data_IF_051062743548
#
_entry.id   IF_051062743548
#
_cell.length_a   1.000
_cell.length_b   1.000
_cell.length_c   1.000
_cell.angle_alpha   90.00
_cell.angle_beta   90.00
_cell.angle_gamma   90.00
#
_symmetry.space_group_name_H-M   'P 1'
#
loop_
_entity.id
_entity.type
_entity.pdbx_description
1 polymer ?
#
# COMPACT_ATOMS: atom_id res chain seq x y z
N UNK A 1 -16.64 -19.29 -2.52
CA UNK A 1 -17.67 -17.52 -3.24
C UNK A 1 -16.17 -17.08 -2.41
N UNK A 2 -16.35 -15.93 -3.50
CA UNK A 2 -15.24 -14.74 -2.89
C UNK A 2 -16.33 -13.68 -1.85
N UNK A 3 -15.18 -13.41 -0.84
CA UNK A 3 -15.97 -12.62 0.18
C UNK A 3 -16.31 -11.56 0.23
N UNK A 4 -15.90 -10.90 -0.82
CA UNK A 4 -15.86 -9.51 -1.38
C UNK A 4 -16.02 -9.30 -2.49
N UNK A 5 -17.09 -7.88 -3.04
CA UNK A 5 -16.67 -7.39 -4.66
C UNK A 5 -15.93 -7.26 -5.23
N UNK A 6 -14.90 -6.57 -4.37
CA UNK A 6 -13.71 -5.75 -4.72
C UNK A 6 -12.57 -5.41 -3.68
N UNK A 7 -11.46 -5.61 -4.34
CA UNK A 7 -10.25 -5.53 -3.46
C UNK A 7 -9.68 -4.22 -3.73
N UNK A 8 -9.42 -3.04 -2.99
CA UNK A 8 -8.22 -2.42 -3.48
C UNK A 8 -7.21 -2.49 -3.19
N UNK A 9 -6.06 -2.88 -3.77
CA UNK A 9 -4.74 -2.98 -3.51
C UNK A 9 -3.94 -1.19 -3.25
N UNK A 10 -2.99 -0.86 -2.66
CA UNK A 10 -2.03 -0.06 -2.96
C UNK A 10 -0.91 -0.01 -2.12
N UNK A 11 -0.03 0.72 -3.00
CA UNK A 11 1.39 1.31 -2.74
C UNK A 11 1.51 2.54 -3.10
N UNK A 12 2.18 2.63 -2.06
CA UNK A 12 2.78 4.62 -1.85
C UNK A 12 4.53 4.45 -1.43
N UNK A 13 4.96 5.31 -1.93
CA UNK A 13 6.45 6.37 -1.26
C UNK A 13 6.16 6.20 -0.03
N UNK A 14 7.23 5.98 1.10
CA UNK A 14 7.47 6.01 2.29
C UNK A 14 7.47 8.44 2.39
N UNK A 15 7.45 8.15 3.71
CA UNK A 15 7.83 9.86 3.76
C UNK A 15 9.20 9.93 3.58
N UNK A 16 9.70 10.92 2.73
CA UNK A 16 11.20 11.17 2.94
C UNK A 16 11.80 10.79 4.20
N UNK A 17 12.86 10.25 4.44
CA UNK A 17 13.71 10.60 5.83
C UNK A 17 14.45 11.86 5.94
N UNK A 18 14.63 12.91 6.99
CA UNK A 18 14.70 13.62 6.92
C UNK A 18 16.20 13.75 6.39
N UNK A 19 16.75 14.98 5.80
CA UNK A 19 17.46 15.19 4.44
C UNK A 19 17.77 14.79 3.80
N UNK A 20 16.26 13.68 3.30
CA UNK A 20 16.83 13.07 1.53
C UNK A 20 16.69 13.85 0.54
N UNK A 21 18.27 13.64 0.04
CA UNK A 21 18.73 14.86 -1.20
C UNK A 21 17.62 14.72 -2.28
N UNK A 22 17.11 13.45 -2.66
CA UNK A 22 16.05 13.23 -3.91
C UNK A 22 14.91 13.15 -3.55
N UNK A 23 14.56 13.54 -3.18
CA UNK A 23 12.71 13.92 -2.63
C UNK A 23 12.17 13.10 -3.65
N UNK A 24 10.67 12.04 -3.08
CA UNK A 24 10.03 11.48 -3.84
C UNK A 24 8.77 11.58 -2.78
N UNK A 25 8.72 11.64 -1.95
CA UNK A 25 7.20 12.47 -1.07
C UNK A 25 7.71 12.64 0.26
N UNK A 26 8.01 14.16 0.34
CA UNK A 26 8.82 14.94 1.44
C UNK A 26 7.29 15.33 2.34
N UNK A 27 8.18 15.70 3.96
CA UNK A 27 6.67 15.66 4.89
C UNK A 27 5.75 16.50 4.38
N UNK A 28 6.49 17.67 3.76
CA UNK A 28 5.45 18.74 3.26
C UNK A 28 4.12 17.97 2.92
N UNK A 29 4.38 17.31 1.69
CA UNK A 29 3.58 16.81 0.68
C UNK A 29 2.12 15.73 1.21
N UNK A 30 2.54 15.62 2.72
CA UNK A 30 1.85 14.61 3.23
C UNK A 30 0.23 15.00 3.19
N UNK A 31 -0.21 15.80 3.81
CA UNK A 31 -1.36 16.33 3.73
C UNK A 31 -1.89 16.38 2.13
N UNK A 32 -1.40 17.01 0.68
CA UNK A 32 -1.83 17.06 -0.33
C UNK A 32 -1.74 15.28 -0.86
N UNK A 33 -1.08 14.57 -0.50
CA UNK A 33 -1.36 13.14 -0.84
C UNK A 33 -2.18 12.18 -0.14
N UNK A 34 -2.40 12.75 0.98
CA UNK A 34 -3.95 12.12 1.81
C UNK A 34 -4.66 12.54 0.90
N UNK A 35 -5.17 13.70 0.95
CA UNK A 35 -6.10 14.27 -0.05
C UNK A 35 -6.24 13.47 -1.65
N UNK A 36 -5.16 13.28 -1.96
CA UNK A 36 -5.21 12.47 -3.34
C UNK A 36 -5.37 11.39 -2.91
N UNK A 37 -5.35 10.58 -1.91
CA UNK A 37 -5.75 8.76 -1.99
C UNK A 37 -7.38 8.95 -1.30
N UNK A 38 -7.72 10.10 -0.44
CA UNK A 38 -9.30 10.50 -0.54
C UNK A 38 -9.66 10.42 -1.55
N UNK A 39 -9.26 10.94 -2.74
CA UNK A 39 -10.21 11.24 -4.05
C UNK A 39 -10.17 9.94 -4.66
N UNK A 40 -8.88 9.66 -4.78
CA UNK A 40 -9.17 7.91 -5.76
C UNK A 40 -9.68 7.22 -4.40
N UNK A 41 -9.63 7.00 -3.41
CA UNK A 41 -11.10 6.35 -2.83
C UNK A 41 -12.09 6.45 -3.22
N UNK A 42 -12.24 7.53 -2.56
CA UNK A 42 -13.65 8.09 -2.71
C UNK A 42 -14.51 8.08 -4.58
N UNK A 43 -13.59 8.07 -5.67
CA UNK A 43 -14.04 8.10 -6.85
C UNK A 43 -14.33 6.69 -7.31
N UNK A 44 -13.12 5.69 -7.03
CA UNK A 44 -13.55 4.34 -7.05
C UNK A 44 -14.84 3.29 -6.40
N UNK A 45 -15.15 4.26 -4.84
CA UNK A 45 -16.06 3.73 -4.55
C UNK A 45 -17.26 4.15 -4.88
N UNK A 46 -17.51 5.45 -5.79
CA UNK A 46 -18.66 6.23 -6.42
C UNK A 46 -18.65 5.60 -7.16
N UNK A 47 -17.96 4.48 -8.13
CA UNK A 47 -17.82 3.70 -9.03
C UNK A 47 -18.81 2.26 -9.08
N UNK A 48 -17.71 1.80 -8.44
CA UNK A 48 -18.42 0.27 -7.75
C UNK A 48 -19.32 0.15 -6.77
N UNK A 49 -19.62 1.02 -6.04
CA UNK A 49 -20.38 1.14 -4.54
C UNK A 49 -19.64 0.63 -3.71
N UNK A 50 -19.93 1.13 -2.31
CA UNK A 50 -19.33 0.38 -1.25
C UNK A 50 -19.54 -0.65 -0.78
N UNK A 51 -20.28 -1.50 -0.73
CA UNK A 51 -20.57 -2.45 -0.48
C UNK A 51 -19.83 -3.59 -0.97
N UNK A 52 -19.06 -4.41 0.55
CA UNK A 52 -18.52 -5.73 -0.32
C UNK A 52 -17.30 -5.36 -0.74
N UNK A 53 -16.45 -4.26 -0.58
CA UNK A 53 -14.96 -3.65 -0.52
C UNK A 53 -14.20 -4.01 0.67
N UNK A 54 -12.93 -3.89 0.32
CA UNK A 54 -11.68 -4.52 0.87
C UNK A 54 -10.34 -3.61 0.62
N UNK A 55 -9.78 -2.85 1.02
CA UNK A 55 -8.23 -2.64 1.04
C UNK A 55 -7.32 -3.55 1.64
N UNK A 56 -5.90 -3.52 0.85
CA UNK A 56 -4.95 -4.38 1.37
C UNK A 56 -3.84 -3.18 1.21
N UNK A 57 -2.85 -3.02 2.10
CA UNK A 57 -1.61 -2.52 2.18
C UNK A 57 -0.41 -2.85 3.01
N UNK A 58 0.64 -2.09 2.94
CA UNK A 58 2.12 -2.94 3.91
C UNK A 58 2.34 -2.06 4.68
N UNK A 59 1.80 -0.99 5.16
CA UNK A 59 1.49 -0.01 6.11
C UNK A 59 3.24 1.03 6.63
N UNK A 60 4.08 0.77 5.49
CA UNK A 60 4.95 1.71 5.52
C UNK A 60 4.68 3.05 5.93
N UNK A 61 5.17 3.59 6.70
CA UNK A 61 5.29 5.49 6.67
C UNK A 61 4.78 5.90 5.26
N UNK A 62 4.08 7.11 5.52
CA UNK A 62 3.28 7.88 4.24
C UNK A 62 2.29 7.15 3.68
N UNK A 63 2.53 6.64 2.38
CA UNK A 63 1.33 6.75 1.47
C UNK A 63 0.56 5.30 2.34
N UNK A 64 1.23 3.98 2.69
CA UNK A 64 0.08 2.88 3.29
C UNK A 64 -0.72 3.02 4.40
N UNK A 65 0.25 3.76 5.48
CA UNK A 65 -0.75 4.50 6.55
C UNK A 65 -1.67 5.21 6.56
N UNK A 66 -1.09 6.02 4.94
CA UNK A 66 -2.46 7.46 4.68
C UNK A 66 -3.13 6.58 4.17
N UNK A 67 -3.45 5.70 3.37
CA UNK A 67 -4.37 4.98 2.87
C UNK A 67 -5.37 3.92 3.49
N UNK A 68 -4.81 3.04 4.83
CA UNK A 68 -5.56 2.79 5.85
C UNK A 68 -6.15 3.97 6.34
N UNK A 69 -6.08 4.80 7.14
CA UNK A 69 -6.69 6.03 7.53
C UNK A 69 -7.57 6.53 6.80
N UNK A 70 -7.47 6.58 4.98
CA UNK A 70 -8.61 7.01 4.17
C UNK A 70 -9.61 5.77 4.42
N UNK A 71 -9.23 4.49 4.44
CA UNK A 71 -10.26 3.48 4.19
C UNK A 71 -11.10 3.34 5.61
N UNK A 72 -10.50 3.49 6.76
CA UNK A 72 -10.98 4.16 8.13
C UNK A 72 -12.59 4.59 7.64
N UNK A 73 -12.08 6.22 7.35
CA UNK A 73 -13.06 7.59 7.00
C UNK A 73 -14.43 6.77 6.49
N UNK A 74 -14.00 5.74 5.35
CA UNK A 74 -15.29 5.73 4.23
C UNK A 74 -15.78 4.16 4.98
N UNK A 75 -15.23 3.45 6.00
CA UNK A 75 -15.72 2.32 6.83
C UNK A 75 -15.69 1.13 5.81
N UNK A 76 -14.84 1.25 4.85
CA UNK A 76 -13.61 -0.01 4.25
C UNK A 76 -12.99 -0.47 4.98
N UNK A 77 -13.42 -1.92 5.32
CA UNK A 77 -12.33 -2.90 6.00
C UNK A 77 -11.02 -2.78 5.47
N UNK A 78 -9.60 -2.79 6.24
CA UNK A 78 -8.26 -3.14 5.53
C UNK A 78 -7.53 -3.99 6.57
N UNK A 79 -6.65 -4.97 5.40
CA UNK A 79 -5.43 -5.61 5.59
C UNK A 79 -4.38 -5.23 5.71
N UNK A 80 -3.79 -5.82 6.85
CA UNK A 80 -2.19 -4.59 7.26
C UNK A 80 -1.70 -6.15 6.76
N UNK A 81 -0.26 -6.11 5.80
CA UNK A 81 0.43 -6.66 5.14
C UNK A 81 1.84 -6.95 5.43
N UNK A 82 2.50 -6.93 6.53
CA UNK A 82 3.85 -6.77 7.07
C UNK A 82 4.75 -8.19 6.19
N UNK A 83 5.83 -7.15 5.71
CA UNK A 83 6.77 -7.61 5.23
C UNK A 83 7.57 -8.66 5.75
N UNK A 84 7.84 -7.82 7.57
CA UNK A 84 8.76 -8.07 8.59
C UNK A 84 7.94 -8.43 9.52
N UNK A 85 8.44 -9.23 10.71
CA UNK A 85 7.86 -9.25 12.31
C UNK A 85 8.13 -7.42 12.46
N UNK A 86 7.03 -7.47 13.42
CA UNK A 86 6.38 -5.44 13.96
C UNK A 86 7.75 -5.15 14.34
N UNK A 87 8.19 -4.98 14.92
CA UNK A 87 9.75 -4.44 15.64
C UNK A 87 10.61 -4.33 14.24
N UNK A 88 10.90 -4.84 13.62
CA UNK A 88 11.88 -5.27 12.37
C UNK A 88 11.38 -4.27 11.26
N UNK A 89 9.80 -4.16 11.31
CA UNK A 89 9.41 -3.62 9.85
C UNK A 89 8.67 -1.62 10.11
N UNK A 90 8.70 -1.65 11.54
CA UNK A 90 8.82 -0.12 12.55
C UNK A 90 10.16 0.44 12.07
N UNK A 91 10.98 -0.42 12.21
CA UNK A 91 12.84 -0.08 12.38
C UNK A 91 12.75 0.44 10.95
N UNK A 92 12.35 -0.23 9.90
CA UNK A 92 12.80 -0.35 8.37
C UNK A 92 11.85 0.76 7.55
N UNK A 93 11.11 0.85 7.80
CA UNK A 93 9.92 1.21 7.00
C UNK A 93 8.72 2.30 7.50
N UNK A 94 8.98 2.35 9.08
CA UNK A 94 8.30 3.03 9.93
C UNK A 94 9.40 4.37 10.32
N UNK A 95 9.85 4.44 11.14
CA UNK A 95 11.05 4.75 12.54
C UNK A 95 11.49 5.92 10.77
N UNK A 96 12.18 5.60 10.00
CA UNK A 96 12.89 5.96 9.26
C UNK A 96 12.27 7.71 8.71
N UNK A 97 11.14 8.19 8.59
CA UNK A 97 10.72 9.09 8.24
C UNK A 97 10.45 10.50 9.29
N UNK A 98 10.57 9.85 10.35
CA UNK A 98 10.79 10.85 12.03
C UNK A 98 9.12 10.96 12.63
N UNK A 99 9.10 12.10 12.89
CA UNK A 99 8.15 12.78 13.59
C UNK A 99 6.62 11.82 14.37
N UNK A 100 6.03 11.28 14.04
CA UNK A 100 4.62 10.89 14.68
C UNK A 100 4.19 9.26 14.17
N UNK A 101 5.20 9.09 13.20
CA UNK A 101 4.69 7.98 12.18
C UNK A 101 4.74 6.70 12.90
N UNK A 102 5.95 6.55 14.38
CA UNK A 102 5.72 5.73 14.88
C UNK A 102 4.68 5.08 15.90
N UNK A 103 4.63 6.45 16.56
CA UNK A 103 3.04 6.62 16.92
C UNK A 103 1.59 6.22 15.78
N UNK A 104 1.47 6.78 15.13
CA UNK A 104 0.60 6.19 13.93
C UNK A 104 0.37 5.04 13.96
N UNK A 105 1.52 3.97 13.49
CA UNK A 105 1.78 2.81 13.19
C UNK A 105 1.03 1.59 14.54
N UNK A 106 1.56 2.25 15.29
CA UNK A 106 1.32 1.45 16.66
C UNK A 106 -0.71 2.04 16.81
N UNK A 107 -0.91 3.53 16.54
CA UNK A 107 -2.32 3.38 16.38
C UNK A 107 -2.66 2.57 15.26
N UNK A 108 -2.81 1.97 14.01
CA UNK A 108 -2.88 1.63 12.85
C UNK A 108 -3.06 -0.07 13.60
N UNK A 109 -2.24 -0.56 14.07
CA UNK A 109 -2.01 -2.08 15.02
C UNK A 109 -3.12 -2.34 15.84
N UNK A 110 -2.94 -0.92 16.76
CA UNK A 110 -4.38 -1.43 17.70
C UNK A 110 -5.71 -1.44 17.15
N UNK A 111 -6.22 -0.33 16.18
CA UNK A 111 -7.21 -0.14 15.26
C UNK A 111 -7.45 -1.64 14.51
N UNK A 112 -6.80 -2.20 13.91
CA UNK A 112 -7.19 -3.15 13.24
C UNK A 112 -7.59 -4.55 13.90
N UNK A 113 -6.54 -4.90 15.07
CA UNK A 113 -7.18 -6.20 15.42
C UNK A 113 -6.28 -7.03 15.48
N UNK A 114 -6.21 -8.23 15.48
CA UNK A 114 -5.46 -9.28 14.80
C UNK A 114 -6.13 -10.11 13.77
N UNK A 115 -7.06 -10.05 13.33
CA UNK A 115 -8.08 -10.74 11.99
C UNK A 115 -7.47 -10.30 10.79
N UNK A 116 -6.75 -8.31 10.91
CA UNK A 116 -6.74 -7.88 9.90
C UNK A 116 -5.27 -7.54 9.34
N UNK A 117 -4.40 -8.05 10.72
CA UNK A 117 -2.83 -7.80 10.14
C UNK A 117 -2.39 -9.32 10.39
N UNK A 118 -1.86 -9.46 9.09
CA UNK A 118 -0.38 -10.49 9.16
C UNK A 118 0.83 -10.12 8.56
N UNK A 119 1.77 -11.02 9.12
CA UNK A 119 3.12 -11.11 8.94
C UNK A 119 3.68 -11.96 7.84
N UNK A 120 4.08 -11.54 6.70
CA UNK A 120 4.93 -12.63 5.60
C UNK A 120 5.14 -13.52 6.60
N UNK A 121 5.03 -14.98 6.78
CA UNK A 121 6.68 -15.88 7.18
C UNK A 121 6.22 -16.96 6.28
N UNK A 122 7.50 -17.86 6.36
CA UNK A 122 7.86 -18.75 5.10
C UNK A 122 7.24 -19.70 4.97
N UNK A 123 5.68 -20.30 5.47
CA UNK A 123 4.76 -20.78 5.06
C UNK A 123 3.95 -20.23 4.39
N UNK A 124 3.82 -18.91 3.96
CA UNK A 124 3.20 -18.83 3.13
C UNK A 124 3.47 -19.26 1.12
N UNK A 125 2.95 -20.18 0.99
CA UNK A 125 3.41 -20.60 -0.35
C UNK A 125 2.74 -19.59 -1.32
N UNK A 126 3.68 -18.83 -2.34
CA UNK A 126 3.00 -18.28 -3.55
C UNK A 126 3.16 -19.44 -4.57
N UNK A 127 1.78 -19.12 -5.59
CA UNK A 127 1.70 -20.31 -6.47
C UNK A 127 3.20 -20.20 -7.52
N UNK A 128 3.31 -20.71 -7.92
CA UNK A 128 4.44 -21.00 -8.91
C UNK A 128 4.22 -19.81 -9.96
N UNK A 129 3.34 -19.62 -10.90
CA UNK A 129 2.98 -18.74 -11.48
C UNK A 129 3.33 -17.19 -10.96
N UNK A 130 3.38 -16.67 -9.79
CA UNK A 130 3.65 -15.94 -9.39
C UNK A 130 5.30 -15.93 -8.78
N UNK A 131 6.32 -16.79 -9.12
CA UNK A 131 7.54 -17.22 -8.68
C UNK A 131 8.40 -18.27 -9.06
N UNK A 132 7.82 -18.51 -10.46
CA UNK A 132 8.96 -19.40 -11.78
C UNK A 132 9.86 -17.92 -11.99
N UNK A 133 11.67 -18.38 -11.85
CA UNK A 133 12.28 -18.53 -12.29
C UNK A 133 13.44 -17.29 -11.25
N UNK A 134 12.45 -16.81 -9.94
CA UNK A 134 12.94 -15.73 -9.40
C UNK A 134 13.32 -16.03 -8.02
N UNK A 135 14.10 -15.63 -7.74
CA UNK A 135 15.30 -15.11 -6.35
C UNK A 135 14.30 -14.08 -6.00
N UNK A 136 12.97 -14.00 -5.45
CA UNK A 136 12.50 -12.75 -4.80
C UNK A 136 12.86 -12.20 -3.42
N UNK A 137 13.13 -10.86 -3.32
CA UNK A 137 13.51 -10.57 -2.14
C UNK A 137 11.66 -10.66 -1.34
N UNK A 138 12.37 -9.86 0.20
CA UNK A 138 11.10 -10.06 0.94
C UNK A 138 9.77 -9.34 0.75
N UNK A 139 10.13 -8.13 -0.08
CA UNK A 139 9.23 -7.27 -0.08
C UNK A 139 8.79 -7.75 -1.80
N UNK A 140 9.08 -8.27 -2.67
CA UNK A 140 8.95 -8.87 -3.85
C UNK A 140 7.55 -10.35 -3.32
N UNK A 141 8.15 -10.76 -2.21
CA UNK A 141 7.44 -11.93 -1.91
C UNK A 141 5.92 -10.92 -1.44
N UNK A 142 6.06 -9.99 -0.48
CA UNK A 142 5.16 -9.49 0.54
C UNK A 142 4.33 -8.80 -0.66
N UNK A 143 4.75 -8.19 -1.91
CA UNK A 143 3.27 -7.42 -2.77
C UNK A 143 2.83 -9.08 -3.59
N UNK A 144 3.64 -10.15 -4.35
CA UNK A 144 2.94 -11.72 -4.68
C UNK A 144 1.89 -12.23 -3.64
N UNK A 145 2.04 -11.86 -2.63
CA UNK A 145 1.28 -12.55 -1.23
C UNK A 145 0.30 -11.69 -1.57
N UNK A 146 0.78 -9.88 -1.38
CA UNK A 146 -1.17 -8.95 -1.16
C UNK A 146 -1.85 -9.13 -2.69
N UNK A 147 -1.24 -9.29 -3.69
CA UNK A 147 -1.46 -9.64 -4.94
C UNK A 147 -2.46 -11.38 -4.92
N UNK A 148 -1.80 -12.37 -4.92
CA UNK A 148 -2.33 -13.83 -4.14
C UNK A 148 -3.88 -13.18 -3.58
N UNK A 149 -3.48 -12.57 -2.39
CA UNK A 149 -4.91 -12.63 -1.21
C UNK A 149 -6.01 -11.70 -2.08
N UNK A 150 -6.18 -10.37 -2.81
CA UNK A 150 -6.41 -9.83 -3.45
C UNK A 150 -7.23 -10.75 -4.54
N UNK A 151 -7.06 -11.61 -5.27
CA UNK A 151 -7.40 -12.68 -6.20
C UNK A 151 -8.04 -13.44 -5.25
N UNK A 152 -7.92 -13.95 -4.26
CA UNK A 152 -8.98 -15.34 -3.67
C UNK A 152 -9.99 -14.23 -3.09
N UNK A 153 -9.65 -12.98 -2.64
CA UNK A 153 -11.01 -12.31 -1.93
C UNK A 153 -12.08 -11.38 -2.86
N UNK A 154 -11.81 -11.03 -4.04
CA UNK A 154 -12.18 -10.49 -4.76
C UNK A 154 -12.16 -11.03 -6.17
N UNK A 155 -13.11 -10.81 -7.03
CA UNK A 155 -13.29 -10.97 -8.20
C UNK A 155 -12.70 -9.73 -9.26
N UNK A 156 -13.25 -8.40 -8.43
CA UNK A 156 -12.69 -7.49 -9.43
C UNK A 156 -11.44 -6.77 -8.10
N UNK A 157 -10.64 -5.80 -9.12
CA UNK A 157 -9.35 -5.65 -8.11
C UNK A 157 -8.61 -4.54 -8.70
N UNK A 158 -8.78 -3.81 -7.88
CA UNK A 158 -8.00 -2.16 -8.50
C UNK A 158 -6.64 -1.81 -8.00
N UNK A 159 -5.55 -1.61 -8.29
CA UNK A 159 -4.00 -0.35 -7.70
C UNK A 159 -4.56 0.91 -7.73
N UNK A 160 -4.45 0.97 -6.67
CA UNK A 160 -3.78 2.36 -6.24
C UNK A 160 -2.54 2.49 -5.65
N UNK A 161 -1.72 4.12 -6.41
CA UNK A 161 -0.61 3.81 -6.50
C UNK A 161 -0.19 5.65 -6.26
N UNK A 162 0.55 5.82 -5.11
CA UNK A 162 1.16 6.90 -4.57
C UNK A 162 2.86 6.92 -5.71
N UNK A 163 3.24 7.64 -6.79
CA UNK A 163 4.58 7.18 -7.02
C UNK A 163 4.76 8.30 -7.84
N UNK A 164 6.10 8.64 -7.62
CA UNK A 164 6.97 9.53 -8.75
C UNK A 164 7.14 8.87 -10.43
N UNK A 165 6.87 8.05 -10.29
CA UNK A 165 6.83 7.44 -11.90
C UNK A 165 8.53 6.57 -12.27
N UNK A 166 9.13 6.50 -10.95
CA UNK A 166 10.82 6.32 -10.99
C UNK A 166 10.97 5.09 -10.10
N UNK A 167 12.02 4.25 -10.68
CA UNK A 167 12.24 3.20 -10.32
C UNK A 167 13.11 3.61 -8.45
N UNK A 168 12.27 2.35 -7.79
CA UNK A 168 13.07 2.17 -6.46
C UNK A 168 14.63 2.28 -6.23
N UNK A 169 14.76 3.02 -5.15
CA UNK A 169 15.96 2.36 -4.22
C UNK A 169 16.52 0.87 -4.02
N UNK A 170 15.40 0.14 -4.03
CA UNK A 170 15.61 -1.50 -3.92
C UNK A 170 14.11 -2.25 -4.47
N UNK A 171 14.48 -3.43 -4.97
CA UNK A 171 13.76 -4.40 -5.75
C UNK A 171 12.27 -4.28 -4.40
N UNK A 172 11.07 -4.36 -5.14
CA UNK A 172 9.80 -4.73 -4.27
C UNK A 172 9.12 -3.09 -3.70
N UNK A 173 9.78 -2.18 -4.47
CA UNK A 173 9.51 -1.33 -3.93
C UNK A 173 7.84 -0.80 -4.63
N UNK A 174 7.02 0.60 -4.48
CA UNK A 174 6.14 0.90 -5.68
C UNK A 174 6.04 0.48 -6.62
N UNK A 175 7.06 0.38 -7.93
CA UNK A 175 7.73 0.38 -9.28
C UNK A 175 7.11 -1.30 -9.45
N UNK A 176 7.65 -2.31 -8.65
CA UNK A 176 7.27 -3.26 -8.85
C UNK A 176 5.70 -3.72 -8.44
N UNK A 177 4.58 -3.90 -7.89
CA UNK A 177 3.06 -3.60 -8.14
C UNK A 177 2.41 -3.16 -8.86
N UNK A 178 2.95 -2.10 -9.25
CA UNK A 178 2.38 -1.09 -10.74
C UNK A 178 2.43 -1.95 -11.64
N UNK A 179 4.13 -2.01 -12.03
CA UNK A 179 4.33 -3.40 -13.15
C UNK A 179 3.97 -4.89 -13.18
N UNK A 180 3.63 -5.24 -11.87
CA UNK A 180 2.98 -6.75 -11.38
C UNK A 180 1.50 -6.59 -11.50
N UNK A 181 0.54 -5.50 -11.47
CA UNK A 181 -0.75 -5.65 -11.37
C UNK A 181 -1.45 -6.00 -12.28
N UNK A 182 -1.18 -5.25 -14.05
CA UNK A 182 -1.62 -5.80 -15.18
C UNK A 182 -1.66 -7.09 -15.56
N UNK A 183 -0.71 -8.21 -14.74
CA UNK A 183 0.04 -9.65 -15.54
C UNK A 183 -1.04 -10.13 -14.36
N UNK A 184 -2.60 -9.56 -13.54
CA UNK A 184 -3.03 -10.60 -12.84
C UNK A 184 -4.17 -9.82 -13.02
N UNK A 185 -4.94 -9.30 -13.73
CA UNK A 185 -6.18 -9.10 -14.08
C UNK A 185 -6.53 -7.76 -13.02
N UNK A 186 -5.35 -6.78 -12.63
CA UNK A 186 -5.69 -5.97 -11.79
C UNK A 186 -5.87 -4.57 -11.94
N UNK A 187 -6.86 -3.59 -12.28
CA UNK A 187 -6.48 -2.46 -13.16
C UNK A 187 -5.62 -1.63 -11.99
N UNK A 188 -5.04 -0.88 -12.48
CA UNK A 188 -4.38 0.16 -12.62
C UNK A 188 -4.92 1.31 -12.57
N UNK A 189 -5.39 2.14 -11.16
CA UNK A 189 -5.72 3.63 -11.48
C UNK A 189 -4.55 4.46 -11.79
N UNK A 190 -5.06 5.85 -11.99
CA UNK A 190 -4.26 6.78 -12.40
C UNK A 190 -3.44 7.18 -11.00
N UNK A 191 -2.20 7.36 -11.65
CA UNK A 191 -1.24 7.14 -10.47
C UNK A 191 -1.58 8.49 -10.04
N UNK A 192 -1.10 8.62 -8.47
CA UNK A 192 -1.42 9.73 -7.74
C UNK A 192 0.38 10.33 -8.13
N UNK A 193 0.78 11.20 -8.84
CA UNK A 193 1.95 11.57 -9.05
C UNK A 193 2.90 12.52 -7.87
N UNK A 194 3.67 11.93 -7.17
CA UNK A 194 4.26 12.48 -5.77
C UNK A 194 4.32 13.96 -5.95
N UNK A 195 4.98 14.24 -7.50
CA UNK A 195 5.87 15.49 -8.00
C UNK A 195 4.93 16.53 -8.27
N UNK A 196 3.39 16.29 -8.03
CA UNK A 196 2.49 17.49 -8.51
C UNK A 196 2.03 17.79 -6.59
N UNK A 197 2.26 17.11 -5.92
CA UNK A 197 1.92 17.66 -4.58
C UNK A 197 2.82 18.31 -3.60
N UNK A 198 3.84 18.65 -4.23
CA UNK A 198 4.97 19.76 -3.92
C UNK A 198 4.95 20.60 -4.54
N UNK A 199 3.79 21.00 -5.72
CA UNK A 199 3.21 22.19 -5.96
C UNK A 199 2.68 23.12 -5.63
N UNK A 200 2.93 24.49 -4.96
CA UNK A 200 1.92 25.27 -4.41
C UNK A 200 0.63 25.26 -4.95
N UNK A 201 -0.30 25.23 -4.53
CA UNK A 201 -1.82 26.14 -4.70
C UNK A 201 -1.65 27.19 -5.05
N UNK A 202 -1.40 27.29 -6.16
CA UNK A 202 -1.47 29.04 -6.87
C UNK A 202 -2.47 29.94 -6.55
#
# INVERSE_FOLDING_TARGET
MAEFRHAILFTGHMIDAPGRVKERFPARAEDAGRRAITKSVENLLTAIGQESVVGIAGGASGGDILFHDVCESFKVPTLLRLALQVEKYLETSVAPAGGDWVERFHMLLARLGPGAIAVLDDSVELPESLTEGASLNIWQRTNLWMVDEAIQLAPQRTLLALWDGKAGDGPGGTEHLVQLAPSFDIDVAPIIRTQALVTPLA
#
